data_IF_017291172806
#
_entry.id   IF_017291172806
#
_cell.length_a   1.000
_cell.length_b   1.000
_cell.length_c   1.000
_cell.angle_alpha   90.00
_cell.angle_beta   90.00
_cell.angle_gamma   90.00
#
_symmetry.space_group_name_H-M   'P 1'
#
loop_
_entity.id
_entity.type
_entity.pdbx_description
1 polymer ?
#
# COMPACT_ATOMS: atom_id res chain seq x y z
N UNK A 1 4.04 -20.07 0.26
CA UNK A 1 3.07 -19.32 -0.23
C UNK A 1 3.90 -18.15 -0.54
N UNK A 2 4.49 -17.76 -1.83
CA UNK A 2 4.92 -16.73 -2.50
C UNK A 2 4.52 -15.10 -2.15
N UNK A 3 4.66 -14.41 -0.62
CA UNK A 3 3.74 -12.74 -0.27
C UNK A 3 4.42 -11.88 -1.23
N UNK A 4 3.18 -10.89 -1.32
CA UNK A 4 3.44 -10.30 -2.24
C UNK A 4 4.43 -9.16 -1.99
N UNK A 5 5.15 -8.53 -1.20
CA UNK A 5 7.36 -8.25 -1.40
C UNK A 5 7.67 -8.64 -1.78
N UNK A 6 8.09 -10.28 -1.66
CA UNK A 6 8.83 -11.14 -2.85
C UNK A 6 8.51 -11.44 -3.87
N UNK A 7 7.16 -11.45 -4.11
CA UNK A 7 6.97 -11.40 -5.63
C UNK A 7 7.05 -9.45 -6.13
N UNK A 8 7.27 -8.59 -5.33
CA UNK A 8 7.13 -7.39 -5.81
C UNK A 8 8.99 -7.11 -5.91
N UNK A 9 9.88 -8.02 -5.14
CA UNK A 9 11.16 -7.72 -5.27
C UNK A 9 11.62 -8.40 -6.52
N UNK A 10 10.89 -9.32 -7.08
CA UNK A 10 11.05 -10.13 -8.09
C UNK A 10 11.08 -9.11 -9.38
N UNK A 11 9.45 -8.44 -9.42
CA UNK A 11 9.25 -7.74 -10.20
C UNK A 11 10.40 -6.43 -10.77
N UNK A 12 10.43 -5.67 -9.78
CA UNK A 12 11.45 -4.72 -9.97
C UNK A 12 12.87 -5.12 -10.28
N UNK A 13 13.05 -6.27 -10.20
CA UNK A 13 15.03 -7.16 -10.99
C UNK A 13 14.06 -7.27 -12.29
N UNK A 14 13.33 -7.64 -12.54
CA UNK A 14 12.67 -8.24 -13.85
C UNK A 14 12.39 -6.77 -15.10
N UNK A 15 11.59 -6.06 -14.04
CA UNK A 15 10.65 -4.87 -15.08
C UNK A 15 11.00 -3.47 -14.55
N UNK A 16 11.76 -3.88 -13.63
CA UNK A 16 12.21 -2.20 -13.35
C UNK A 16 12.07 -1.07 -14.29
N UNK A 17 12.40 -0.84 -15.53
CA UNK A 17 12.55 0.30 -16.31
C UNK A 17 11.09 0.28 -17.22
N UNK A 18 10.25 -1.10 -16.95
CA UNK A 18 9.09 -0.50 -17.42
C UNK A 18 7.77 0.36 -16.34
N UNK A 19 6.70 0.30 -16.58
CA UNK A 19 5.71 1.63 -16.49
C UNK A 19 5.59 0.69 -15.27
N UNK A 20 5.05 1.09 -13.95
CA UNK A 20 4.63 0.44 -13.22
C UNK A 20 2.82 0.68 -12.94
N UNK A 21 3.05 2.05 -13.29
CA UNK A 21 1.74 3.07 -12.70
C UNK A 21 1.77 4.05 -13.86
N UNK A 22 0.85 4.56 -14.47
CA UNK A 22 0.50 5.88 -15.25
C UNK A 22 -0.48 6.69 -14.90
N UNK A 23 -0.19 8.21 -15.02
CA UNK A 23 -1.39 9.24 -14.19
C UNK A 23 -2.57 8.89 -15.08
N UNK A 24 -3.47 9.29 -14.73
CA UNK A 24 -4.80 9.23 -15.44
C UNK A 24 -4.77 9.91 -16.70
N UNK A 25 -4.08 11.28 -16.69
CA UNK A 25 -3.84 12.06 -18.17
C UNK A 25 -2.88 11.34 -19.29
N UNK A 26 -2.22 10.47 -18.78
CA UNK A 26 -1.09 10.04 -19.43
C UNK A 26 -0.17 10.60 -19.20
N UNK A 27 -0.07 11.66 -18.76
CA UNK A 27 1.55 12.65 -18.45
C UNK A 27 2.38 12.19 -17.83
N UNK A 28 2.30 11.23 -16.85
CA UNK A 28 3.51 10.80 -16.11
C UNK A 28 3.16 8.99 -15.99
N UNK A 29 4.63 8.97 -16.21
CA UNK A 29 4.59 7.60 -16.26
C UNK A 29 5.70 7.53 -14.91
N UNK A 30 5.49 6.05 -13.92
CA UNK A 30 6.21 5.49 -12.59
C UNK A 30 6.49 4.37 -13.01
N UNK A 31 7.98 4.25 -13.24
CA UNK A 31 9.27 2.91 -13.36
C UNK A 31 8.25 1.91 -11.98
N UNK A 32 8.63 0.83 -11.93
CA UNK A 32 8.93 -0.33 -11.12
C UNK A 32 10.39 0.06 -10.27
N UNK A 33 11.36 0.58 -10.35
CA UNK A 33 12.41 0.66 -9.90
C UNK A 33 11.97 2.12 -9.08
N UNK A 34 11.55 3.31 -10.10
CA UNK A 34 10.94 4.24 -8.92
C UNK A 34 10.27 4.50 -8.01
N UNK A 35 9.55 3.65 -8.67
CA UNK A 35 8.29 3.29 -7.13
C UNK A 35 9.12 2.45 -6.15
N UNK A 36 9.66 1.39 -6.31
CA UNK A 36 10.29 0.89 -5.45
C UNK A 36 11.33 2.25 -4.75
N UNK A 37 11.73 2.64 -5.06
CA UNK A 37 12.83 3.77 -4.74
C UNK A 37 11.92 4.55 -3.30
N UNK A 38 11.34 5.36 -4.30
CA UNK A 38 10.43 6.23 -3.20
C UNK A 38 9.64 5.40 -1.96
N UNK A 39 9.26 3.97 -2.39
CA UNK A 39 8.68 3.06 -1.08
C UNK A 39 9.73 2.97 -0.43
N UNK A 40 11.26 2.52 -0.43
CA UNK A 40 12.17 2.59 0.11
C UNK A 40 12.77 3.74 1.01
N UNK A 41 12.47 4.81 0.80
CA UNK A 41 12.98 5.95 1.38
C UNK A 41 11.58 6.04 2.42
N UNK A 42 10.16 6.37 2.54
CA UNK A 42 9.17 5.95 2.88
C UNK A 42 9.60 4.98 4.31
N UNK A 43 9.91 3.72 3.57
CA UNK A 43 10.35 2.91 4.83
C UNK A 43 11.59 2.90 5.78
N UNK A 44 12.10 3.65 5.01
CA UNK A 44 13.48 4.05 5.92
C UNK A 44 12.57 5.55 7.22
N UNK A 45 11.79 6.38 6.62
CA UNK A 45 11.69 7.50 7.90
C UNK A 45 10.39 6.49 8.99
N UNK A 46 9.60 5.64 8.20
CA UNK A 46 9.05 5.21 9.17
C UNK A 46 10.13 4.39 9.92
N UNK A 47 10.53 3.34 9.88
CA UNK A 47 11.96 2.67 10.81
C UNK A 47 12.42 4.09 11.69
N UNK A 48 13.17 4.82 11.27
CA UNK A 48 13.41 6.28 12.21
C UNK A 48 12.69 6.44 12.79
N UNK A 49 10.69 6.64 12.91
CA UNK A 49 10.37 6.83 13.98
C UNK A 49 9.34 5.54 14.90
N UNK A 50 10.55 4.40 14.74
CA UNK A 50 10.22 2.99 15.45
C UNK A 50 8.72 2.68 14.70
N UNK A 51 8.34 2.33 13.42
CA UNK A 51 7.51 2.08 12.52
C UNK A 51 7.81 0.47 12.60
N UNK A 52 7.24 -0.52 12.89
CA UNK A 52 7.85 -1.79 12.46
C UNK A 52 6.31 -3.46 12.58
N UNK A 53 6.72 -3.84 12.83
CA UNK A 53 5.86 -5.00 12.25
C UNK A 53 4.78 -5.07 13.74
N UNK A 54 3.14 -5.34 13.81
CA UNK A 54 2.18 -5.22 14.57
C UNK A 54 1.62 -3.65 14.57
N UNK A 55 2.25 -2.43 14.34
CA UNK A 55 1.41 -1.10 13.47
C UNK A 55 0.95 -1.12 12.59
N UNK A 56 0.00 -0.40 12.87
CA UNK A 56 -1.11 0.23 11.54
C UNK A 56 -0.61 1.63 11.43
N UNK A 57 -0.17 1.90 9.90
CA UNK A 57 -0.26 2.99 9.96
C UNK A 57 -1.24 3.44 8.52
N UNK A 58 -2.03 4.37 9.54
CA UNK A 58 -3.33 5.20 8.14
C UNK A 58 -2.40 5.92 7.25
N UNK A 59 -3.02 5.69 6.11
CA UNK A 59 -2.58 6.80 4.73
C UNK A 59 -3.70 7.79 4.22
N UNK A 60 -3.55 9.00 4.74
CA UNK A 60 -4.58 9.86 3.85
C UNK A 60 -3.95 10.96 2.93
N UNK A 61 -4.27 11.32 1.52
CA UNK A 61 -3.31 11.81 0.35
C UNK A 61 -4.52 11.49 -0.87
N UNK A 62 -5.15 12.47 -1.33
CA UNK A 62 -5.56 12.38 -3.30
C UNK A 62 -4.88 11.04 -4.03
N UNK A 63 -5.37 10.46 -4.61
CA UNK A 63 -5.42 9.16 -5.42
C UNK A 63 -4.16 9.44 -6.23
N UNK A 64 -3.07 9.26 -5.92
CA UNK A 64 -1.67 9.77 -6.94
C UNK A 64 -0.63 8.77 -6.43
N UNK A 65 -0.20 8.54 -7.38
CA UNK A 65 1.26 7.72 -7.52
C UNK A 65 1.57 7.81 -5.90
N UNK A 66 1.91 8.50 -4.90
CA UNK A 66 2.96 8.46 -4.14
C UNK A 66 1.81 8.14 -3.07
N UNK A 67 0.33 7.52 -3.34
CA UNK A 67 -0.63 7.41 -2.05
C UNK A 67 0.10 5.21 -2.15
N UNK A 68 0.49 4.93 -3.60
CA UNK A 68 0.79 3.31 -3.54
C UNK A 68 2.53 3.25 -2.63
N UNK A 69 3.24 4.36 -3.23
CA UNK A 69 4.23 4.19 -2.63
C UNK A 69 4.61 4.30 -1.20
N UNK A 70 3.20 5.07 -0.84
CA UNK A 70 3.11 5.11 1.19
C UNK A 70 2.58 3.64 1.12
N UNK A 71 2.04 3.48 0.44
CA UNK A 71 1.13 1.96 1.35
C UNK A 71 2.44 0.81 0.96
N UNK A 72 3.28 0.68 0.19
CA UNK A 72 4.58 0.10 -0.56
C UNK A 72 5.59 0.43 0.80
N UNK A 73 5.76 1.56 1.78
CA UNK A 73 6.72 1.68 1.70
C UNK A 73 6.13 1.36 3.79
N UNK A 74 5.03 1.07 3.82
CA UNK A 74 4.60 1.07 5.14
C UNK A 74 4.93 -0.88 4.88
N UNK A 75 4.10 -1.67 4.03
CA UNK A 75 4.55 -2.80 4.03
C UNK A 75 5.96 -3.12 4.03
N UNK A 76 6.97 -2.50 3.34
CA UNK A 76 8.54 -2.59 3.58
C UNK A 76 8.97 -2.70 5.19
N UNK A 77 8.31 -1.55 6.11
CA UNK A 77 8.54 -1.62 7.28
C UNK A 77 8.13 -2.60 7.80
N UNK A 78 7.33 -3.50 7.62
CA UNK A 78 6.71 -4.70 8.56
C UNK A 78 5.10 -4.60 9.30
N UNK A 79 4.91 -3.10 8.68
CA UNK A 79 3.35 -2.76 9.42
C UNK A 79 2.19 -3.03 8.42
N UNK A 80 1.35 -2.83 8.59
CA UNK A 80 -0.20 -2.58 8.18
C UNK A 80 -0.53 -1.20 7.71
N UNK A 81 -0.61 -0.83 6.64
CA UNK A 81 -1.26 0.51 6.21
C UNK A 81 -2.71 0.38 6.61
N UNK A 82 -3.63 1.44 6.75
CA UNK A 82 -4.88 1.52 6.58
C UNK A 82 -5.44 2.91 5.66
N UNK A 83 -5.83 3.00 4.42
CA UNK A 83 -6.51 3.78 3.08
C UNK A 83 -7.47 4.52 3.64
N UNK A 84 -7.57 5.49 4.03
CA UNK A 84 -8.35 6.64 4.39
C UNK A 84 -8.54 7.32 3.17
N UNK A 85 -9.90 7.97 2.90
CA UNK A 85 -10.37 9.06 1.79
C UNK A 85 -9.89 10.48 2.61
N UNK A 86 -9.28 11.20 1.48
CA UNK A 86 -9.12 12.77 2.42
C UNK A 86 -10.18 12.96 2.31
N UNK A 87 -11.70 13.02 1.89
CA UNK A 87 -13.07 13.46 1.84
C UNK A 87 -13.66 12.96 3.47
N UNK A 88 -13.18 12.08 4.49
CA UNK A 88 -13.61 11.54 5.58
C UNK A 88 -13.62 12.87 6.35
N UNK A 89 -14.34 12.78 7.23
CA UNK A 89 -14.91 13.54 8.31
C UNK A 89 -13.91 13.70 9.45
N UNK A 90 -12.74 14.69 9.32
CA UNK A 90 -11.76 14.71 10.38
C UNK A 90 -12.10 13.91 11.84
N UNK A 91 -13.39 14.28 12.09
CA UNK A 91 -13.78 12.96 13.64
C UNK A 91 -13.50 12.03 13.26
N UNK A 92 -13.90 11.52 12.27
CA UNK A 92 -13.84 10.04 11.65
C UNK A 92 -12.07 9.54 11.25
N UNK A 93 -11.38 10.62 10.96
CA UNK A 93 -10.10 10.53 10.79
C UNK A 93 -9.59 10.35 12.28
N UNK A 94 -9.71 10.92 12.83
CA UNK A 94 -9.02 11.07 14.65
C UNK A 94 -9.63 9.83 15.36
N UNK A 95 -10.94 8.91 15.30
CA UNK A 95 -11.86 7.78 15.83
C UNK A 95 -10.46 7.03 15.23
N UNK A 96 -10.09 6.65 13.58
CA UNK A 96 -9.20 5.87 13.02
C UNK A 96 -7.91 5.60 13.69
N UNK A 97 -7.56 6.58 13.84
CA UNK A 97 -5.89 7.19 14.63
C UNK A 97 -5.91 6.32 15.40
N UNK A 98 -6.58 6.75 16.07
CA UNK A 98 -7.14 6.04 18.14
C UNK A 98 -7.69 5.12 18.02
N UNK A 99 -8.26 4.30 17.33
CA UNK A 99 -8.54 3.27 17.03
C UNK A 99 -7.80 1.88 16.55
N UNK A 100 -6.81 2.07 16.25
CA UNK A 100 -5.51 1.58 15.66
C UNK A 100 -4.22 1.81 16.06
N UNK A 101 -4.21 2.76 17.31
CA UNK A 101 -2.95 3.12 18.13
C UNK A 101 -2.01 3.36 16.80
N UNK A 102 -2.49 4.54 15.76
CA UNK A 102 -1.20 4.79 15.21
C UNK A 102 -1.00 6.19 15.58
N UNK A 103 0.77 6.06 15.58
CA UNK A 103 1.17 7.50 16.40
C UNK A 103 1.30 8.86 15.62
N UNK A 104 1.01 8.76 14.18
CA UNK A 104 0.76 9.93 13.00
C UNK A 104 -0.05 9.63 11.77
N UNK A 105 -0.64 10.28 11.13
CA UNK A 105 -1.09 9.89 9.80
C UNK A 105 -0.13 10.60 8.68
N UNK A 106 0.39 9.48 8.07
CA UNK A 106 1.05 9.47 6.78
C UNK A 106 -0.17 10.02 5.78
N UNK A 107 0.53 11.66 5.14
CA UNK A 107 0.33 12.54 4.21
C UNK A 107 1.43 13.01 3.51
N UNK A 108 0.74 14.13 2.98
CA UNK A 108 1.65 14.77 1.79
C UNK A 108 3.26 15.69 2.85
N UNK A 109 3.10 16.22 4.49
CA UNK A 109 3.97 16.58 4.99
C UNK A 109 5.11 15.41 5.16
N UNK A 110 4.72 13.84 6.23
CA UNK A 110 5.37 12.86 5.48
C UNK A 110 6.53 12.89 4.11
N UNK A 111 5.97 12.39 3.21
CA UNK A 111 6.19 12.57 2.31
C UNK A 111 7.24 13.63 1.68
N UNK A 112 7.70 14.76 2.46
CA UNK A 112 8.18 15.46 2.15
C UNK A 112 9.61 15.27 2.80
N UNK A 113 9.09 14.61 4.29
CA UNK A 113 10.35 14.85 5.28
C UNK A 113 11.14 13.32 4.85
N UNK A 114 10.17 12.55 3.85
CA UNK A 114 11.08 11.22 3.47
C UNK A 114 11.69 11.19 2.47
N UNK A 115 11.72 12.39 1.47
CA UNK A 115 11.95 12.45 0.46
C UNK A 115 14.00 12.18 0.36
N UNK A 116 14.31 12.75 1.33
CA UNK A 116 15.73 12.66 1.63
C UNK A 116 16.21 11.51 2.15
N UNK A 117 15.46 10.73 2.06
CA UNK A 117 15.96 9.22 3.04
C UNK A 117 16.65 8.52 2.06
N UNK A 118 17.68 7.63 2.94
CA UNK A 118 18.70 6.53 2.22
C UNK A 118 17.36 5.09 1.42
N UNK A 119 17.30 4.50 0.77
CA UNK A 119 17.19 3.28 0.70
C UNK A 119 17.01 1.84 1.05
N UNK A 120 15.52 1.78 1.67
CA UNK A 120 15.44 0.53 2.64
C UNK A 120 14.93 -0.70 2.34
N UNK A 121 15.52 -1.98 2.51
CA UNK A 121 15.34 -3.09 2.15
C UNK A 121 13.91 -3.08 2.94
N UNK A 122 13.00 -4.17 2.29
CA UNK A 122 11.82 -4.56 2.85
C UNK A 122 12.34 -5.52 4.16
N UNK A 123 11.80 -5.45 5.08
CA UNK A 123 11.49 -6.23 6.38
C UNK A 123 11.11 -7.61 5.92
N UNK A 124 11.54 -8.71 6.43
CA UNK A 124 10.89 -10.16 6.57
C UNK A 124 9.70 -10.23 6.74
N UNK A 125 8.68 -10.38 6.81
CA UNK A 125 7.38 -10.66 7.04
C UNK A 125 6.73 -12.02 6.69
N UNK A 126 6.17 -12.31 7.28
CA UNK A 126 5.79 -14.03 7.51
C UNK A 126 3.75 -14.13 7.26
N UNK A 127 3.58 -14.89 7.00
CA UNK A 127 1.78 -15.06 6.62
C UNK A 127 0.98 -14.71 7.07
N UNK A 128 1.49 -14.65 8.01
CA UNK A 128 0.44 -14.04 9.67
C UNK A 128 0.79 -12.84 10.17
N UNK A 129 1.60 -12.09 9.66
CA UNK A 129 2.39 -10.28 9.76
C UNK A 129 0.77 -10.04 8.74
N UNK A 130 0.32 -8.84 9.87
CA UNK A 130 -0.89 -7.66 8.92
C UNK A 130 -0.17 -6.71 7.79
N UNK A 131 -1.21 -7.12 7.14
CA UNK A 131 -0.20 -6.40 5.72
C UNK A 131 -1.25 -4.96 5.35
N UNK A 132 -3.00 -4.87 6.11
CA UNK A 132 -3.68 -3.78 5.71
C UNK A 132 -4.90 -4.11 6.77
N UNK A 133 -5.69 -2.81 6.70
CA UNK A 133 -6.85 -2.99 7.59
C UNK A 133 -8.01 -2.22 6.36
N UNK A 134 -9.10 -2.24 6.73
CA UNK A 134 -9.80 -1.75 6.01
C UNK A 134 -11.43 -1.30 7.29
N UNK A 135 -11.60 -0.14 7.30
CA UNK A 135 -12.36 0.22 8.17
C UNK A 135 -13.70 0.63 6.91
N UNK A 136 -14.55 -0.38 7.95
CA UNK A 136 -16.13 -0.39 7.61
C UNK A 136 -16.93 0.61 8.33
N UNK A 137 -18.47 1.04 8.32
CA UNK A 137 -19.48 1.61 8.50
C UNK A 137 -20.15 0.24 9.58
N UNK A 138 -19.50 0.67 10.95
CA UNK A 138 -19.79 -0.45 12.00
C UNK A 138 -21.44 -0.08 12.58
N UNK A 139 -22.45 -1.69 12.55
CA UNK A 139 -23.42 -1.41 12.90
C UNK A 139 -24.00 -0.57 14.60
N UNK A 140 -23.01 -0.03 15.14
CA UNK A 140 -23.01 0.81 16.25
C UNK A 140 -22.82 1.81 15.95
N UNK A 141 -22.44 2.45 14.69
CA UNK A 141 -22.02 3.97 14.15
C UNK A 141 -20.69 4.05 14.08
N UNK A 142 -19.92 3.63 15.17
CA UNK A 142 -18.52 3.71 14.93
C UNK A 142 -17.89 2.95 13.93
N UNK A 143 -16.99 2.89 13.18
CA UNK A 143 -16.34 2.35 12.27
C UNK A 143 -15.76 1.22 12.87
N UNK A 144 -15.04 0.44 12.03
CA UNK A 144 -15.06 -1.16 12.41
C UNK A 144 -13.63 -1.30 11.80
N UNK A 145 -12.56 -1.47 11.78
CA UNK A 145 -11.02 -1.88 11.27
C UNK A 145 -11.18 -3.59 11.41
N UNK A 146 -11.21 -4.09 9.90
CA UNK A 146 -10.95 -5.30 9.88
C UNK A 146 -9.07 -5.42 9.14
N UNK A 147 -8.29 -6.08 10.07
CA UNK A 147 -7.27 -6.62 10.03
C UNK A 147 -7.10 -7.76 8.56
N UNK A 148 -6.15 -7.56 8.10
CA UNK A 148 -6.05 -8.14 7.00
C UNK A 148 -4.56 -8.72 6.77
N UNK A 149 -3.78 -10.00 6.69
CA UNK A 149 -2.72 -10.66 6.86
C UNK A 149 -2.26 -10.59 5.49
N UNK A 150 -0.67 -10.90 5.19
CA UNK A 150 -0.12 -11.11 4.18
C UNK A 150 -0.49 -12.26 3.16
N UNK A 151 -0.66 -13.27 4.12
CA UNK A 151 -1.37 -14.65 3.02
C UNK A 151 -2.47 -14.59 2.50
N UNK A 152 -3.81 -13.41 3.58
CA UNK A 152 -4.74 -12.93 2.79
C UNK A 152 -4.46 -12.49 1.65
N UNK A 153 -3.80 -11.16 1.58
CA UNK A 153 -3.17 -10.10 0.43
C UNK A 153 -3.21 -11.07 -0.67
N UNK A 154 -1.82 -11.99 -0.74
CA UNK A 154 -1.51 -12.67 -1.56
C UNK A 154 -2.19 -13.79 -1.95
N UNK A 155 -3.43 -14.57 -1.46
CA UNK A 155 -4.18 -15.17 -1.60
C UNK A 155 -5.03 -14.29 -3.01
N UNK A 156 -5.72 -13.38 -2.44
CA UNK A 156 -6.59 -12.66 -2.70
C UNK A 156 -5.91 -12.15 -4.00
N UNK A 157 -4.77 -11.71 -4.53
CA UNK A 157 -3.70 -11.36 -5.88
C UNK A 157 -3.97 -12.94 -6.86
N UNK A 158 -3.48 -13.90 -6.13
CA UNK A 158 -3.50 -15.49 -6.87
C UNK A 158 -4.95 -15.72 -7.08
N UNK A 159 -6.01 -15.59 -6.76
CA UNK A 159 -7.14 -15.97 -7.54
C UNK A 159 -8.16 -15.20 -8.10
N UNK A 160 -7.33 -13.82 -8.15
CA UNK A 160 -8.22 -12.70 -9.10
C UNK A 160 -6.90 -13.11 -10.63
N UNK A 161 -5.75 -13.30 -10.23
CA UNK A 161 -4.73 -13.09 -11.55
C UNK A 161 -5.05 -14.92 -12.09
N UNK A 162 -5.60 -15.81 -11.77
CA UNK A 162 -5.82 -17.00 -12.33
C UNK A 162 -7.28 -17.17 -13.13
N UNK A 163 -8.39 -15.92 -11.94
CA UNK A 163 -9.70 -15.94 -12.99
C UNK A 163 -9.40 -14.79 -14.17
N UNK A 164 -8.55 -13.58 -14.15
CA UNK A 164 -8.40 -12.74 -15.32
C UNK A 164 -7.75 -13.05 -16.80
N UNK A 165 -6.60 -13.49 -15.92
CA UNK A 165 -5.07 -14.11 -16.75
C UNK A 165 -4.04 -13.32 -17.23
N UNK A 166 -3.99 -12.31 -16.76
CA UNK A 166 -3.77 -10.45 -16.77
C UNK A 166 -1.99 -10.96 -17.83
N UNK A 167 -2.25 -10.36 -18.72
CA UNK A 167 -0.86 -10.32 -19.49
C UNK A 167 0.48 -9.17 -19.73
N UNK A 168 1.82 -9.61 -19.14
CA UNK A 168 2.27 -8.10 -19.34
C UNK A 168 2.45 -7.14 -20.21
N UNK A 169 1.41 -7.11 -20.91
CA UNK A 169 0.49 -6.19 -21.71
C UNK A 169 -0.20 -5.48 -21.28
N UNK A 170 -0.55 -5.65 -20.36
CA UNK A 170 -2.32 -5.31 -19.71
C UNK A 170 -2.38 -3.96 -19.18
N UNK A 171 -2.98 -3.10 -19.47
CA UNK A 171 -3.36 -2.20 -18.35
C UNK A 171 -4.55 -2.21 -17.69
N UNK A 172 -4.56 -1.93 -16.17
CA UNK A 172 -5.15 -2.11 -15.59
C UNK A 172 -6.11 -0.79 -14.92
N UNK A 173 -7.12 -0.47 -15.28
CA UNK A 173 -7.58 0.78 -14.59
C UNK A 173 -7.89 1.02 -13.56
N UNK A 174 -7.51 1.43 -12.44
CA UNK A 174 -7.64 1.66 -11.01
C UNK A 174 -9.29 2.44 -10.79
N UNK A 175 -10.03 2.15 -10.74
CA UNK A 175 -11.31 3.24 -10.52
C UNK A 175 -12.18 2.80 -8.75
N UNK A 176 -12.07 2.40 -8.44
CA UNK A 176 -12.40 1.97 -6.79
C UNK A 176 -11.71 3.14 -6.35
N UNK A 177 -12.72 3.41 -4.86
CA UNK A 177 -11.66 4.35 -3.79
C UNK A 177 -10.87 3.35 -2.87
N UNK A 178 -9.85 4.26 -2.62
CA UNK A 178 -8.50 3.35 -2.18
C UNK A 178 -9.03 2.76 -0.38
N UNK A 179 -9.93 3.52 -0.30
CA UNK A 179 -10.68 3.01 1.44
C UNK A 179 -11.34 1.63 1.09
N UNK A 180 -11.52 0.92 -0.08
CA UNK A 180 -12.53 0.00 -0.31
C UNK A 180 -11.40 -1.23 -0.58
N UNK A 181 -11.88 -2.59 0.21
CA UNK A 181 -10.71 -3.88 0.37
C UNK A 181 -11.07 -4.35 -1.72
N UNK A 182 -11.88 -4.03 -2.59
CA UNK A 182 -11.86 -4.03 -3.83
C UNK A 182 -10.20 -3.31 -4.38
N UNK A 183 -9.84 -2.38 -4.11
CA UNK A 183 -8.91 -1.97 -4.57
C UNK A 183 -7.64 -2.43 -4.34
N UNK A 184 -7.22 -3.38 -3.23
CA UNK A 184 -6.02 -4.34 -3.34
C UNK A 184 -5.88 -4.97 -4.14
N UNK A 185 -6.97 -5.97 -4.80
CA UNK A 185 -7.07 -6.83 -5.97
C UNK A 185 -6.69 -6.04 -7.33
N UNK A 186 -7.35 -4.46 -7.10
CA UNK A 186 -7.18 -3.67 -8.83
C UNK A 186 -5.91 -3.13 -8.91
N UNK A 187 -4.76 -2.78 -7.84
CA UNK A 187 -3.99 -2.26 -7.58
C UNK A 187 -2.65 -3.49 -7.15
N UNK A 188 -2.89 -4.47 -6.82
CA UNK A 188 -1.82 -5.33 -6.28
C UNK A 188 -1.65 -6.45 -7.28
N UNK A 189 -3.05 -6.56 -7.82
CA UNK A 189 -2.52 -7.84 -9.16
C UNK A 189 -1.95 -7.25 -10.04
N UNK A 190 -2.33 -6.60 -10.45
CA UNK A 190 -1.56 -5.54 -12.23
C UNK A 190 -0.12 -5.56 -11.84
N UNK A 191 0.52 -4.76 -10.56
CA UNK A 191 1.49 -5.30 -10.04
C UNK A 191 2.62 -6.32 -9.48
N UNK A 192 1.30 -7.20 -9.96
CA UNK A 192 2.61 -8.79 -9.37
C UNK A 192 2.18 -9.77 -10.85
N UNK A 193 2.87 -9.51 -12.13
CA UNK A 193 2.89 -10.31 -13.17
C UNK A 193 3.76 -11.78 -13.00
N UNK A 194 3.40 -12.34 -13.48
CA UNK A 194 3.74 -13.36 -13.56
C UNK A 194 4.56 -14.37 -13.82
#
# INVERSE_FOLDING_TARGET
MNLFLNQWKENVKKYGSRPAIVDRDGTRETTYSELDALSGRICTALKKKGVGKGDIIPVCMERRMEFLAAELGILKSGAAFAALSPEYPKERVAYILKDCGAPFLLDDDFLEEASGEPLAEAEEVSGEDGAFAVYTSGSTGNPKGILHSHASLAAAVARHRAFFLPKESDVQLSCASFSFVAMMIHIYTPLSPG
#
